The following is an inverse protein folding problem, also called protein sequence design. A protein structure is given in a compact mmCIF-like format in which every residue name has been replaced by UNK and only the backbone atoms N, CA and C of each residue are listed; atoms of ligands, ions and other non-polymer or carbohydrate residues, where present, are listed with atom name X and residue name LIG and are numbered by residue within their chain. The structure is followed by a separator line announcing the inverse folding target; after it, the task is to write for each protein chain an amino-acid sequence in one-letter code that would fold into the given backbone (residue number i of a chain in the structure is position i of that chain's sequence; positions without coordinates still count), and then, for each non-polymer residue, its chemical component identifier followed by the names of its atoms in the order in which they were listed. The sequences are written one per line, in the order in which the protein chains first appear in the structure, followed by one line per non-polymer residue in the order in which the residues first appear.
data_IF_220880834468
#
_entry.id   IF_220880834468
#
_cell.length_a   1.000
_cell.length_b   1.000
_cell.length_c   1.000
_cell.angle_alpha   90.00
_cell.angle_beta   90.00
_cell.angle_gamma   90.00
#
_symmetry.space_group_name_H-M   'P 1'
#
loop_
_entity.id
_entity.type
_entity.pdbx_description
1 polymer ?
#
# COMPACT_ATOMS: atom_id res chain seq x y z
N UNK A 1 0.01 -51.91 -11.88
CA UNK A 1 -0.22 -50.53 -12.39
C UNK A 1 -1.45 -50.97 -13.66
N UNK A 2 -2.38 -49.90 -13.81
CA UNK A 2 -3.14 -49.89 -14.49
C UNK A 2 -3.66 -49.65 -16.05
N UNK A 3 -4.23 -50.79 -16.91
CA UNK A 3 -4.16 -49.78 -18.24
C UNK A 3 -3.92 -48.20 -18.88
N UNK A 4 -4.99 -47.40 -17.62
CA UNK A 4 -4.93 -46.11 -17.35
C UNK A 4 -3.74 -45.30 -17.59
N UNK A 5 -3.22 -45.78 -16.61
CA UNK A 5 -1.74 -45.20 -16.08
C UNK A 5 -1.17 -45.34 -17.22
N UNK A 6 -1.28 -46.39 -17.82
CA UNK A 6 -0.06 -45.93 -19.29
C UNK A 6 -0.29 -45.09 -20.62
N UNK A 7 -1.38 -45.05 -20.46
CA UNK A 7 -2.23 -44.21 -21.26
C UNK A 7 -1.71 -42.60 -21.25
N UNK A 8 -1.77 -42.34 -19.90
CA UNK A 8 -1.83 -41.25 -19.25
C UNK A 8 -0.10 -40.13 -19.37
N UNK A 9 1.23 -41.54 -19.45
CA UNK A 9 2.05 -40.87 -19.14
C UNK A 9 2.76 -41.42 -21.01
N UNK A 10 2.19 -42.03 -21.79
CA UNK A 10 2.40 -41.61 -23.25
C UNK A 10 1.80 -40.61 -23.66
N UNK A 11 0.77 -39.92 -23.34
CA UNK A 11 0.19 -38.29 -23.78
C UNK A 11 1.10 -37.26 -23.17
N UNK A 12 1.58 -37.75 -22.19
CA UNK A 12 2.73 -36.29 -21.32
C UNK A 12 3.87 -36.45 -22.06
N UNK A 13 4.34 -37.81 -22.44
CA UNK A 13 6.03 -37.93 -22.88
C UNK A 13 5.43 -37.44 -24.18
N UNK A 14 4.53 -37.51 -25.09
CA UNK A 14 4.27 -36.79 -26.54
C UNK A 14 4.29 -35.45 -26.32
N UNK A 15 3.61 -34.69 -25.88
CA UNK A 15 3.56 -33.07 -25.27
C UNK A 15 5.32 -32.42 -24.79
N UNK A 16 5.68 -33.50 -23.91
CA UNK A 16 7.01 -33.08 -23.68
C UNK A 16 7.63 -33.00 -24.71
N UNK A 17 7.68 -34.03 -25.83
CA UNK A 17 8.45 -34.16 -26.88
C UNK A 17 8.75 -33.08 -28.25
N UNK A 18 6.74 -32.57 -28.07
CA UNK A 18 6.21 -31.54 -28.83
C UNK A 18 7.08 -29.80 -28.63
N UNK A 19 7.68 -30.12 -27.04
CA UNK A 19 8.26 -28.73 -26.56
C UNK A 19 9.92 -28.56 -26.56
N UNK A 20 10.18 -30.00 -26.50
CA UNK A 20 12.22 -29.99 -26.35
C UNK A 20 12.88 -29.62 -27.70
N UNK A 21 11.78 -28.48 -29.12
CA UNK A 21 12.68 -28.61 -30.00
C UNK A 21 12.39 -27.12 -30.24
N UNK A 22 12.12 -26.06 -30.06
CA UNK A 22 11.90 -24.59 -29.45
C UNK A 22 13.05 -24.32 -29.45
N UNK A 23 13.68 -23.08 -30.41
CA UNK A 23 15.13 -22.78 -29.75
C UNK A 23 14.47 -21.45 -29.90
N UNK A 24 14.10 -20.96 -28.32
CA UNK A 24 13.95 -19.63 -28.32
C UNK A 24 15.48 -18.65 -28.07
N UNK A 25 16.30 -19.38 -27.93
CA UNK A 25 17.23 -18.55 -27.78
C UNK A 25 18.26 -17.66 -29.47
N UNK A 26 18.14 -17.57 -30.51
CA UNK A 26 18.85 -16.74 -31.30
C UNK A 26 17.34 -15.67 -31.26
N UNK A 27 16.70 -15.35 -31.76
CA UNK A 27 15.16 -14.44 -31.79
C UNK A 27 15.20 -13.53 -30.59
N UNK A 28 16.10 -13.59 -29.26
CA UNK A 28 16.05 -12.73 -28.07
C UNK A 28 16.96 -12.03 -28.33
N UNK A 29 17.94 -12.31 -28.56
CA UNK A 29 19.70 -11.60 -28.49
C UNK A 29 19.85 -10.03 -29.35
N UNK A 30 18.67 -9.80 -30.44
CA UNK A 30 19.07 -8.37 -31.25
C UNK A 30 18.13 -7.22 -30.56
N UNK A 31 19.27 -6.82 -29.90
CA UNK A 31 18.49 -5.42 -29.06
C UNK A 31 17.06 -4.71 -29.53
N UNK A 32 16.52 -4.98 -28.06
CA UNK A 32 15.52 -4.13 -27.59
C UNK A 32 15.54 -2.64 -27.06
N UNK A 33 15.82 -1.97 -28.45
CA UNK A 33 15.58 -0.37 -28.07
C UNK A 33 14.27 0.03 -27.30
N UNK A 34 14.66 0.56 -26.56
CA UNK A 34 13.27 1.76 -25.67
C UNK A 34 12.92 1.55 -26.53
N UNK A 35 12.99 2.61 -28.06
CA UNK A 35 11.95 3.14 -29.12
C UNK A 35 10.97 1.80 -29.79
N UNK A 36 11.52 0.69 -29.97
CA UNK A 36 10.87 -0.92 -30.36
C UNK A 36 9.77 -1.26 -29.74
N UNK A 37 9.59 -0.74 -28.35
CA UNK A 37 9.14 -1.45 -26.91
C UNK A 37 7.65 -0.37 -27.72
N UNK A 38 7.90 0.83 -27.41
CA UNK A 38 6.57 1.59 -27.71
C UNK A 38 5.95 1.50 -28.84
N UNK A 39 7.23 0.90 -29.67
CA UNK A 39 6.09 1.14 -31.63
C UNK A 39 5.55 -0.71 -31.31
N UNK A 40 6.14 -1.57 -30.87
CA UNK A 40 5.30 -2.83 -30.83
C UNK A 40 4.32 -2.76 -29.54
N UNK A 41 4.11 -1.99 -28.84
CA UNK A 41 3.04 -1.78 -27.91
C UNK A 41 1.47 -1.35 -28.31
N UNK A 42 1.92 -0.60 -29.89
CA UNK A 42 0.65 -0.21 -30.09
C UNK A 42 -0.40 -1.14 -30.73
N UNK A 43 -0.96 -2.51 -30.88
CA UNK A 43 -1.40 -3.41 -31.38
C UNK A 43 -1.53 -4.70 -30.51
N UNK A 44 -2.73 -4.14 -29.16
CA UNK A 44 -3.27 -4.76 -28.18
C UNK A 44 -4.94 -4.44 -29.19
N UNK A 45 -5.12 -5.73 -29.58
CA UNK A 45 -6.88 -5.77 -30.07
C UNK A 45 -8.20 -5.55 -28.93
N UNK A 46 -8.47 -4.36 -29.19
CA UNK A 46 -9.75 -4.48 -28.55
C UNK A 46 -10.56 -5.31 -27.78
N UNK A 47 -10.34 -6.12 -25.95
CA UNK A 47 -10.94 -6.25 -25.84
C UNK A 47 -12.70 -5.67 -24.97
N UNK A 48 -12.65 -4.47 -25.15
CA UNK A 48 -13.99 -3.07 -25.22
C UNK A 48 -14.89 -3.67 -26.05
N UNK A 49 -15.16 -4.77 -26.21
CA UNK A 49 -16.75 -4.89 -27.18
C UNK A 49 -17.56 -6.02 -26.49
N UNK A 50 -16.59 -6.99 -26.16
CA UNK A 50 -17.02 -7.91 -25.41
C UNK A 50 -17.66 -8.16 -23.65
N UNK A 51 -16.94 -7.37 -23.34
CA UNK A 51 -17.39 -6.50 -21.94
C UNK A 51 -19.07 -5.57 -21.98
N UNK A 52 -19.10 -5.21 -23.08
CA UNK A 52 -19.96 -4.46 -23.14
C UNK A 52 -21.73 -5.19 -22.93
N UNK A 53 -21.75 -6.23 -23.16
CA UNK A 53 -23.01 -7.20 -23.86
C UNK A 53 -23.39 -8.16 -21.95
N UNK A 54 -22.31 -7.93 -20.70
CA UNK A 54 -22.44 -8.25 -19.30
C UNK A 54 -22.77 -7.08 -18.41
N UNK A 55 -22.83 -5.75 -19.31
CA UNK A 55 -22.86 -4.40 -18.34
C UNK A 55 -24.37 -3.87 -18.48
N UNK A 56 -25.31 -4.95 -18.95
CA UNK A 56 -26.66 -4.00 -18.60
C UNK A 56 -27.36 -3.65 -17.16
N UNK A 57 -26.69 -2.84 -16.77
CA UNK A 57 -27.46 -2.35 -15.77
C UNK A 57 -29.02 -2.42 -15.35
N UNK A 58 -29.61 -3.61 -14.43
CA UNK A 58 -30.27 -3.48 -14.24
C UNK A 58 -29.96 -3.23 -12.27
N UNK A 59 -30.69 -2.57 -11.96
CA UNK A 59 -30.57 -2.52 -10.33
C UNK A 59 -31.35 -3.18 -9.89
N UNK A 60 -30.40 -4.56 -9.50
CA UNK A 60 -31.47 -5.75 -8.44
C UNK A 60 -30.66 -5.15 -7.46
N UNK A 61 -30.53 -3.69 -6.88
CA UNK A 61 -30.69 -3.86 -5.18
C UNK A 61 -29.50 -5.03 -4.22
N UNK A 62 -28.77 -5.24 -5.04
CA UNK A 62 -27.83 -6.40 -4.28
C UNK A 62 -26.49 -5.26 -4.36
N UNK A 63 -26.32 -4.72 -2.99
CA UNK A 63 -24.95 -4.02 -2.76
C UNK A 63 -23.80 -4.66 -3.02
N UNK A 64 -22.67 -4.39 -4.28
CA UNK A 64 -21.64 -4.87 -4.43
C UNK A 64 -20.62 -4.03 -3.59
N UNK A 65 -19.75 -5.12 -2.69
CA UNK A 65 -18.67 -4.33 -2.43
C UNK A 65 -17.67 -4.04 -3.63
N UNK A 66 -17.30 -2.21 -3.70
CA UNK A 66 -16.55 -1.76 -5.01
C UNK A 66 -17.97 -0.63 -5.94
N UNK A 67 -18.47 -0.27 -5.26
CA UNK A 67 -19.32 0.40 -5.60
C UNK A 67 -18.94 2.14 -4.89
N UNK A 68 -18.16 2.61 -6.30
CA UNK A 68 -18.00 4.29 -5.39
C UNK A 68 -18.75 4.49 -5.37
N UNK A 69 -19.27 5.31 -4.41
CA UNK A 69 -19.57 6.92 -4.13
C UNK A 69 -19.34 7.28 -5.06
N UNK A 70 -20.84 8.28 -5.33
CA UNK A 70 -20.84 8.66 -6.42
C UNK A 70 -19.53 10.05 -6.46
N UNK A 71 -18.13 10.51 -7.18
CA UNK A 71 -17.19 11.37 -6.65
C UNK A 71 -18.20 12.80 -7.02
N UNK A 72 -17.90 13.33 -5.22
CA UNK A 72 -18.29 14.35 -5.36
C UNK A 72 -16.92 14.80 -5.34
N UNK A 73 -16.57 16.22 -6.50
CA UNK A 73 -15.91 17.00 -6.81
C UNK A 73 -15.34 17.35 -5.73
N UNK A 74 -13.92 16.99 -5.00
CA UNK A 74 -13.20 17.78 -3.82
C UNK A 74 -13.28 19.23 -4.52
N UNK A 75 -13.76 20.07 -3.42
CA UNK A 75 -12.99 21.62 -3.94
C UNK A 75 -12.09 21.68 -4.43
N UNK A 76 -11.70 22.52 -5.27
CA UNK A 76 -10.36 23.11 -5.66
C UNK A 76 -10.13 24.13 -4.62
N UNK A 77 -9.00 22.90 -3.41
CA UNK A 77 -8.24 23.96 -2.66
C UNK A 77 -7.19 23.88 -2.84
N UNK A 78 -6.29 25.09 -2.51
CA UNK A 78 -5.22 25.23 -2.86
C UNK A 78 -3.93 24.61 -2.00
N UNK A 79 -2.90 23.30 -2.54
CA UNK A 79 -2.05 22.68 -1.37
C UNK A 79 -0.80 23.15 -1.48
N UNK A 80 -0.94 24.07 -0.05
CA UNK A 80 0.09 25.13 0.31
C UNK A 80 0.83 24.17 1.19
N UNK A 81 1.67 24.68 1.59
CA UNK A 81 3.31 23.93 2.45
C UNK A 81 2.64 23.55 3.69
N UNK A 82 1.35 24.30 4.53
CA UNK A 82 0.79 24.06 5.50
C UNK A 82 0.13 22.98 4.99
N UNK A 83 -0.68 22.65 4.44
CA UNK A 83 -1.49 21.58 4.66
C UNK A 83 -0.59 20.04 4.55
N UNK A 84 0.02 19.99 3.16
CA UNK A 84 1.38 18.96 3.32
C UNK A 84 1.47 19.06 5.19
N UNK A 85 2.40 19.50 5.41
CA UNK A 85 2.99 19.46 6.68
C UNK A 85 1.99 18.79 7.44
N UNK A 86 0.93 19.35 7.88
CA UNK A 86 -0.34 19.03 8.71
C UNK A 86 -0.45 17.64 8.34
N UNK A 87 -0.84 16.98 6.90
CA UNK A 87 -0.83 15.87 6.22
C UNK A 87 0.10 15.13 6.97
N UNK A 88 1.03 15.07 6.28
CA UNK A 88 2.45 14.21 6.99
C UNK A 88 2.13 14.24 8.47
N UNK A 89 2.06 15.16 9.65
CA UNK A 89 2.04 15.00 10.81
C UNK A 89 0.97 14.48 11.17
N UNK A 90 -0.45 14.40 10.51
CA UNK A 90 -1.18 13.25 10.74
C UNK A 90 -0.78 11.92 10.76
N UNK A 91 0.20 11.46 9.53
CA UNK A 91 0.32 10.49 9.48
C UNK A 91 1.26 9.38 10.31
N UNK A 92 2.21 10.76 11.04
CA UNK A 92 3.24 10.58 12.48
C UNK A 92 1.79 9.89 13.25
N UNK A 93 1.36 10.57 13.72
CA UNK A 93 0.71 9.91 14.53
C UNK A 93 -0.14 8.82 14.03
N UNK A 94 -0.71 8.59 13.29
CA UNK A 94 -1.06 6.74 12.92
C UNK A 94 -0.16 6.28 13.68
N UNK A 95 0.94 6.09 13.03
CA UNK A 95 2.15 5.36 13.23
C UNK A 95 2.64 4.93 14.64
N UNK A 96 2.53 6.62 15.16
CA UNK A 96 2.71 6.71 16.75
C UNK A 96 1.67 5.80 17.37
N UNK A 97 0.27 5.78 17.26
CA UNK A 97 -1.01 4.90 17.58
C UNK A 97 -0.85 3.39 17.59
N UNK A 98 -0.18 3.47 16.36
CA UNK A 98 0.13 2.22 15.87
C UNK A 98 0.72 1.03 17.30
N UNK A 99 2.11 1.92 16.90
CA UNK A 99 3.17 1.67 17.60
C UNK A 99 3.36 1.23 19.31
N UNK A 100 2.15 2.27 19.73
CA UNK A 100 1.63 2.10 20.90
C UNK A 100 0.86 1.09 21.38
N UNK A 101 -0.19 1.23 20.64
CA UNK A 101 -1.01 -0.13 20.61
C UNK A 101 -0.65 -1.68 20.67
N UNK A 102 0.77 -1.40 19.55
CA UNK A 102 1.47 -2.44 19.64
C UNK A 102 2.41 -3.07 20.89
N UNK A 103 2.70 -2.12 21.14
CA UNK A 103 3.37 -2.19 22.74
C UNK A 103 2.48 -2.46 24.23
N UNK A 104 1.29 -2.06 24.31
CA UNK A 104 0.27 -2.11 25.21
C UNK A 104 0.16 -3.31 25.14
N UNK A 105 -0.16 -4.20 23.59
CA UNK A 105 -0.74 -5.30 23.60
C UNK A 105 0.08 -6.53 23.50
N UNK A 106 1.57 -6.05 23.72
CA UNK A 106 2.76 -7.07 24.20
C UNK A 106 3.15 -8.13 23.16
N UNK A 107 2.54 -7.88 22.51
CA UNK A 107 2.88 -8.73 20.81
C UNK A 107 4.00 -9.23 20.63
N UNK A 108 4.87 -7.73 20.55
CA UNK A 108 6.31 -7.76 20.05
C UNK A 108 7.58 -8.39 21.50
N UNK A 109 8.73 -8.56 20.73
CA UNK A 109 9.75 -9.01 21.89
C UNK A 109 11.11 -8.90 21.96
N UNK A 110 11.92 -8.47 22.19
CA UNK A 110 13.50 -9.05 22.55
C UNK A 110 13.83 -7.60 21.46
N UNK A 111 14.69 -8.46 20.33
CA UNK A 111 15.05 -7.37 19.01
C UNK A 111 13.91 -6.36 18.32
N UNK A 112 13.09 -7.61 18.83
CA UNK A 112 11.62 -6.41 17.82
C UNK A 112 10.94 -5.56 18.48
N UNK A 113 10.76 -5.71 19.90
CA UNK A 113 10.07 -4.74 20.71
C UNK A 113 11.36 -3.62 21.05
N UNK A 114 12.76 -3.53 20.78
CA UNK A 114 13.52 -2.83 20.73
C UNK A 114 13.64 -1.86 19.68
N UNK A 115 13.34 -2.86 18.34
CA UNK A 115 13.49 -1.64 17.68
C UNK A 115 11.99 -1.17 16.78
N UNK A 116 11.07 -1.32 17.66
CA UNK A 116 9.17 -0.86 17.65
C UNK A 116 9.37 0.24 18.34
N UNK A 117 10.29 -0.07 19.51
CA UNK A 117 10.41 1.51 20.23
C UNK A 117 11.33 2.55 19.81
N UNK A 118 12.25 2.34 19.38
CA UNK A 118 12.96 3.04 18.21
C UNK A 118 12.22 3.59 17.11
N UNK A 119 11.21 3.16 16.64
CA UNK A 119 10.28 3.67 15.20
C UNK A 119 9.04 4.16 16.03
N UNK A 120 9.07 4.09 17.30
CA UNK A 120 7.90 4.87 18.11
C UNK A 120 8.30 6.18 18.08
N UNK A 121 9.90 6.44 18.77
CA UNK A 121 10.44 7.55 19.25
C UNK A 121 10.88 8.25 18.05
N UNK A 122 11.22 8.58 16.48
CA UNK A 122 11.54 8.47 15.47
C UNK A 122 10.66 9.07 14.90
N UNK A 123 9.33 8.38 14.80
CA UNK A 123 8.00 9.25 14.47
C UNK A 123 7.69 9.88 15.69
N UNK A 124 7.49 10.05 16.58
CA UNK A 124 7.21 11.35 17.84
C UNK A 124 8.25 12.58 17.70
N UNK A 125 9.17 12.41 16.91
CA UNK A 125 10.29 13.52 16.28
C UNK A 125 9.85 14.33 15.23
N UNK A 126 9.61 13.05 14.32
CA UNK A 126 8.71 13.70 13.00
C UNK A 126 7.51 14.41 12.85
N UNK A 127 6.81 13.88 14.28
CA UNK A 127 5.63 14.89 14.55
C UNK A 127 5.81 15.80 15.08
N UNK A 128 6.76 16.61 15.91
CA UNK A 128 7.07 17.33 16.13
C UNK A 128 7.95 18.24 15.54
N UNK A 129 8.51 17.83 14.85
CA UNK A 129 8.91 18.86 13.61
C UNK A 129 8.50 19.24 12.63
N UNK A 130 7.79 18.11 12.42
CA UNK A 130 6.47 18.73 11.16
C UNK A 130 5.51 19.71 12.04
N UNK A 131 5.34 19.59 13.32
CA UNK A 131 4.14 20.51 13.90
C UNK A 131 4.61 21.92 14.07
N UNK A 132 6.25 21.96 14.59
CA UNK A 132 7.12 23.10 14.72
C UNK A 132 7.21 24.34 13.66
N UNK A 133 7.03 22.91 12.04
CA UNK A 133 7.44 23.71 10.66
C UNK A 133 5.61 24.44 10.50
N UNK A 134 4.76 23.87 10.47
CA UNK A 134 3.16 24.08 10.36
C UNK A 134 3.45 25.34 11.39
N UNK A 135 3.43 25.73 12.57
CA UNK A 135 3.65 26.49 13.03
C UNK A 135 4.43 28.08 12.54
N UNK A 136 5.47 28.03 12.63
CA UNK A 136 6.31 28.64 11.94
C UNK A 136 5.86 29.62 10.21
N UNK A 137 5.25 28.42 10.10
CA UNK A 137 4.25 29.00 8.70
C UNK A 137 3.21 29.60 8.99
N UNK A 138 2.65 29.93 9.93
CA UNK A 138 1.22 30.22 10.39
C UNK A 138 0.72 29.56 10.48
N UNK A 139 0.39 28.10 10.33
CA UNK A 139 -0.54 27.38 10.39
C UNK A 139 -0.55 26.69 11.84
N UNK A 140 -1.55 25.85 11.63
CA UNK A 140 -1.68 24.89 13.46
C UNK A 140 -1.07 23.98 13.04
N UNK A 141 -0.31 23.23 13.84
CA UNK A 141 -0.17 21.21 14.13
C UNK A 141 -1.27 21.02 13.81
N UNK A 142 -1.23 19.64 13.24
CA UNK A 142 -2.45 18.93 13.55
C UNK A 142 -1.95 17.60 14.37
N UNK A 143 -2.05 17.41 15.39
CA UNK A 143 -1.85 16.51 16.62
C UNK A 143 -2.40 15.38 17.15
N UNK A 144 -2.71 14.85 15.85
CA UNK A 144 -4.04 13.94 16.00
C UNK A 144 -3.51 12.80 14.80
N UNK A 145 -4.03 11.49 14.78
CA UNK A 145 -4.25 10.65 13.53
C UNK A 145 -4.76 11.08 12.61
N UNK A 146 -4.25 10.72 11.38
CA UNK A 146 -5.01 11.20 10.14
C UNK A 146 -6.50 10.40 10.07
N UNK A 147 -8.03 11.05 10.32
CA UNK A 147 -8.73 10.28 10.94
C UNK A 147 -9.44 9.18 9.50
N UNK A 148 -9.15 9.50 8.25
CA UNK A 148 -9.72 8.38 7.22
C UNK A 148 -8.69 7.25 7.26
N UNK A 149 -7.48 7.40 7.12
CA UNK A 149 -6.38 6.36 7.73
C UNK A 149 -6.57 5.89 8.71
N UNK A 150 -7.01 6.32 10.03
CA UNK A 150 -7.47 5.94 11.41
C UNK A 150 -8.64 4.87 11.20
N UNK A 151 -9.88 5.36 10.63
CA UNK A 151 -10.75 4.32 10.78
C UNK A 151 -11.12 3.24 9.29
N UNK A 152 -10.31 3.67 8.41
CA UNK A 152 -10.41 2.73 7.04
C UNK A 152 -9.43 1.79 7.35
N UNK A 153 -8.31 1.70 7.59
CA UNK A 153 -7.32 1.15 7.51
C UNK A 153 -6.54 0.96 9.04
N UNK A 154 -5.82 1.59 10.05
CA UNK A 154 -5.42 1.27 11.14
C UNK A 154 -6.15 0.83 11.97
N UNK A 155 -7.28 1.03 12.59
CA UNK A 155 -8.33 0.33 13.43
C UNK A 155 -8.46 -0.83 13.27
N UNK A 156 -9.42 -1.00 11.80
CA UNK A 156 -9.57 -2.53 11.22
C UNK A 156 -8.28 -3.66 11.31
N UNK A 157 -7.49 -2.94 10.83
CA UNK A 157 -6.26 -4.49 10.75
C UNK A 157 -5.65 -4.14 12.38
N UNK A 158 -5.41 -3.39 13.39
CA UNK A 158 -5.33 -3.67 14.68
C UNK A 158 -5.91 -4.82 15.11
N UNK A 159 -7.71 -4.22 15.12
CA UNK A 159 -8.53 -5.04 15.29
C UNK A 159 -8.67 -6.88 15.18
N UNK A 160 -8.03 -6.79 13.67
CA UNK A 160 -7.82 -8.32 13.21
C UNK A 160 -7.38 -8.48 14.01
N UNK A 161 -5.65 -8.17 14.25
CA UNK A 161 -4.57 -8.80 14.86
C UNK A 161 -4.75 -9.40 16.09
N UNK A 162 -4.82 -8.14 17.06
CA UNK A 162 -4.97 -8.25 18.23
C UNK A 162 -6.29 -8.91 19.04
N UNK A 163 -7.71 -9.23 17.89
CA UNK A 163 -8.94 -9.26 18.35
C UNK A 163 -10.10 -8.24 19.35
N UNK A 164 -11.14 -8.71 18.97
CA UNK A 164 -11.62 -7.67 20.04
C UNK A 164 -13.09 -8.77 20.18
N UNK A 165 -12.75 -9.12 21.57
CA UNK A 165 -13.67 -9.90 22.18
C UNK A 165 -15.25 -9.16 22.17
N UNK A 166 -15.13 -7.99 22.28
CA UNK A 166 -16.82 -7.20 22.29
C UNK A 166 -17.17 -7.42 21.52
N UNK A 167 -16.78 -7.75 19.89
CA UNK A 167 -17.35 -8.12 18.60
C UNK A 167 -17.14 -9.68 18.04
N UNK A 168 -16.32 -10.19 19.49
CA UNK A 168 -16.55 -11.95 18.70
C UNK A 168 -15.58 -11.84 17.78
N UNK A 169 -14.73 -11.21 17.62
CA UNK A 169 -13.79 -11.25 16.90
C UNK A 169 -11.86 -11.33 17.50
N UNK A 170 -11.97 -12.69 16.70
CA UNK A 170 -10.75 -13.66 17.93
C UNK A 170 -9.07 -13.23 17.12
N UNK A 171 -7.95 -12.74 17.68
CA UNK A 171 -6.77 -12.37 17.10
C UNK A 171 -6.75 -13.25 16.05
N UNK A 172 -5.22 -13.08 15.17
CA UNK A 172 -5.03 -13.52 13.90
C UNK A 172 -4.56 -14.37 14.81
N UNK A 173 -4.25 -15.55 13.79
CA UNK A 173 -3.21 -17.41 14.10
C UNK A 173 -1.78 -16.82 14.05
N UNK A 174 -0.64 -15.89 13.68
CA UNK A 174 0.51 -15.08 13.84
C UNK A 174 0.29 -13.58 14.10
N UNK A 175 0.16 -13.29 15.02
CA UNK A 175 -0.08 -11.82 15.47
C UNK A 175 1.46 -10.53 15.29
N UNK A 176 2.02 -11.70 15.39
CA UNK A 176 3.94 -11.34 15.05
C UNK A 176 3.81 -10.66 13.55
N UNK A 177 3.65 -11.30 12.54
CA UNK A 177 3.88 -11.40 11.57
C UNK A 177 2.95 -10.51 10.97
N UNK A 178 1.87 -10.56 11.20
CA UNK A 178 0.60 -9.50 11.16
C UNK A 178 0.95 -8.06 11.39
N UNK A 179 1.46 -8.04 12.73
CA UNK A 179 1.96 -6.72 13.30
C UNK A 179 3.19 -6.10 12.44
N UNK A 180 4.08 -6.90 11.82
CA UNK A 180 5.03 -6.84 11.14
C UNK A 180 4.93 -6.01 9.77
N UNK A 181 3.92 -7.00 9.60
CA UNK A 181 3.30 -6.54 7.72
C UNK A 181 2.50 -5.10 7.86
N UNK A 182 1.68 -4.77 8.75
CA UNK A 182 1.37 -3.64 9.26
C UNK A 182 2.42 -2.22 9.35
N UNK A 183 3.38 -2.70 10.06
CA UNK A 183 4.61 -1.43 10.60
C UNK A 183 4.97 -1.17 8.96
N UNK A 184 5.66 -2.47 8.34
CA UNK A 184 6.07 -2.21 6.79
C UNK A 184 5.38 -1.58 6.12
N UNK A 185 3.97 -1.76 6.13
CA UNK A 185 3.08 -1.07 5.09
C UNK A 185 3.26 0.74 5.63
N UNK A 186 3.08 1.46 7.07
CA UNK A 186 3.63 2.51 7.22
C UNK A 186 4.27 3.05 7.81
N UNK A 187 5.43 2.41 7.49
CA UNK A 187 6.95 2.99 7.34
C UNK A 187 6.69 3.19 5.86
N UNK A 188 6.39 2.44 4.32
CA UNK A 188 6.36 2.47 3.71
C UNK A 188 5.29 3.93 3.27
N UNK A 189 4.28 4.29 3.46
CA UNK A 189 3.45 5.43 3.63
C UNK A 189 4.29 6.32 4.22
N UNK A 190 4.99 6.52 5.19
CA UNK A 190 5.61 7.71 5.65
C UNK A 190 6.96 8.26 4.94
N UNK A 191 7.70 6.91 4.02
CA UNK A 191 8.78 7.38 3.69
C UNK A 191 8.56 7.57 2.23
N UNK A 192 7.40 7.23 1.56
CA UNK A 192 6.66 7.66 0.15
C UNK A 192 6.23 8.97 0.42
N UNK A 193 5.72 9.48 1.19
CA UNK A 193 4.75 11.09 1.43
C UNK A 193 6.34 11.95 1.79
N UNK A 194 7.02 11.51 2.76
CA UNK A 194 8.48 12.88 2.33
C UNK A 194 8.99 12.63 1.23
N UNK A 195 8.91 11.76 0.64
CA UNK A 195 9.53 11.79 -0.92
C UNK A 195 8.72 12.50 -2.05
N UNK A 196 7.43 12.06 -1.90
CA UNK A 196 6.31 12.81 -2.80
C UNK A 196 6.17 14.39 -2.54
N UNK A 197 6.49 14.90 -1.16
CA UNK A 197 6.70 16.29 -0.75
C UNK A 197 7.39 17.08 -0.88
N UNK A 198 8.52 16.72 -0.89
CA UNK A 198 10.04 17.16 -2.00
C UNK A 198 9.61 18.34 -2.73
N UNK A 199 9.76 18.09 -3.64
CA UNK A 199 9.45 18.58 -5.49
C UNK A 199 8.31 19.56 -5.18
N UNK A 200 7.32 19.25 -3.91
CA UNK A 200 5.88 19.65 -3.95
C UNK A 200 6.12 21.33 -2.45
N UNK A 201 7.03 21.10 -1.69
CA UNK A 201 7.62 21.99 -0.52
C UNK A 201 8.33 23.43 -1.28
N UNK A 202 7.84 24.58 -1.27
CA UNK A 202 7.93 25.73 -2.09
C UNK A 202 9.23 26.25 -1.28
N UNK A 203 9.29 25.78 -0.33
CA UNK A 203 10.71 26.77 0.61
C UNK A 203 11.99 25.58 0.35
N UNK A 204 12.78 25.89 0.12
CA UNK A 204 13.96 24.82 0.25
C UNK A 204 14.43 24.10 1.53
N UNK A 205 14.52 24.95 2.28
CA UNK A 205 14.66 24.57 3.83
C UNK A 205 13.90 23.85 4.04
N UNK A 206 12.44 23.81 4.12
CA UNK A 206 11.13 22.38 4.30
C UNK A 206 11.73 21.22 3.45
N UNK A 207 12.49 21.11 2.61
CA UNK A 207 13.08 20.06 1.58
C UNK A 207 13.84 19.54 2.60
N UNK A 208 14.74 20.23 2.93
CA UNK A 208 15.85 19.57 3.83
C UNK A 208 15.42 18.96 4.80
N UNK A 209 14.24 19.77 5.69
CA UNK A 209 13.58 19.31 6.71
C UNK A 209 13.16 17.54 6.53
N UNK A 210 12.21 17.78 5.51
CA UNK A 210 11.65 16.59 4.96
C UNK A 210 12.52 15.24 4.34
N UNK A 211 13.93 15.77 4.07
CA UNK A 211 14.88 14.87 3.74
C UNK A 211 14.95 13.93 5.08
N UNK A 212 15.23 14.66 6.17
CA UNK A 212 15.73 14.39 7.34
C UNK A 212 14.97 13.45 8.06
N UNK A 213 13.61 13.28 8.06
CA UNK A 213 12.66 12.52 8.13
C UNK A 213 13.16 11.40 7.34
#
# INVERSE_FOLDING_TARGET
MSHSNRQELQALTKIVRATQGADFGSALQTSLSRRRFFLAGGATISFGALLAACGASESTGIARIGDSVPDNALADIEVTDVVLLRTATSLEYNAIYVYEAVASAGILSGDAATLAARFLSDHRAHAEATSSLTEQLGGTAFTQPNPRLQTIYVEPALKLIVGDTGSGIEPTADPVADVLALAYALETIAGSTYQAYIPKLSDPALRGSAIGI
#
